data_IF_495233808792
#
_entry.id   IF_495233808792
#
_cell.length_a   1.000
_cell.length_b   1.000
_cell.length_c   1.000
_cell.angle_alpha   90.00
_cell.angle_beta   90.00
_cell.angle_gamma   90.00
#
_symmetry.space_group_name_H-M   'P 1'
#
loop_
_entity.id
_entity.type
_entity.pdbx_description
1 polymer ?
#
# COMPACT_ATOMS: atom_id res chain seq x y z
N UNK A 1 11.15 -12.76 3.10
CA UNK A 1 11.21 -11.83 4.42
C UNK A 1 11.95 -11.44 4.61
N UNK A 2 12.73 -10.45 5.20
CA UNK A 2 13.90 -9.83 5.86
C UNK A 2 13.78 -9.42 7.16
N UNK A 3 14.27 -9.85 8.72
CA UNK A 3 14.08 -9.20 9.54
C UNK A 3 14.87 -8.65 10.08
N UNK A 4 14.60 -7.43 10.63
CA UNK A 4 15.51 -6.67 10.75
C UNK A 4 15.00 -5.68 11.98
N UNK A 5 15.49 -5.54 13.48
CA UNK A 5 15.51 -4.64 14.73
C UNK A 5 15.71 -3.70 14.51
N UNK A 6 15.16 -2.66 14.84
CA UNK A 6 15.52 -0.96 14.62
C UNK A 6 15.09 -0.67 15.91
N UNK A 7 15.91 0.61 16.42
CA UNK A 7 15.72 1.33 17.67
C UNK A 7 15.13 3.24 17.30
N UNK A 8 14.27 3.21 18.33
CA UNK A 8 14.12 4.73 17.78
C UNK A 8 15.64 5.96 17.20
N UNK A 9 14.92 6.12 16.39
CA UNK A 9 16.18 7.16 15.91
C UNK A 9 17.01 6.01 14.04
N UNK A 10 16.94 5.14 13.80
CA UNK A 10 17.35 4.27 13.33
C UNK A 10 16.65 4.34 11.93
N UNK A 11 17.43 4.52 10.96
CA UNK A 11 16.55 4.19 9.55
C UNK A 11 17.50 3.27 8.91
N UNK A 12 16.21 2.50 7.99
CA UNK A 12 16.95 1.38 6.94
C UNK A 12 17.15 2.04 5.45
N UNK A 13 17.85 2.13 4.94
CA UNK A 13 17.27 2.16 3.13
C UNK A 13 16.83 0.87 2.03
N UNK A 14 16.03 1.12 1.69
CA UNK A 14 15.77 0.03 0.35
C UNK A 14 15.90 0.63 -1.07
N UNK A 15 16.74 -0.06 -1.60
CA UNK A 15 17.57 0.06 -2.96
C UNK A 15 18.08 2.05 -2.50
N UNK A 16 18.41 2.41 -3.60
CA UNK A 16 19.09 4.02 -3.36
C UNK A 16 17.66 5.15 -3.46
N UNK A 17 16.74 4.88 -3.07
CA UNK A 17 15.86 5.84 -3.34
C UNK A 17 14.77 5.86 -1.94
N UNK A 18 14.78 4.95 -1.08
CA UNK A 18 13.53 4.79 -0.10
C UNK A 18 14.68 4.62 1.01
N UNK A 19 14.00 5.73 1.92
CA UNK A 19 14.76 5.85 3.50
C UNK A 19 13.40 5.75 4.13
N UNK A 20 13.53 4.37 5.31
CA UNK A 20 12.53 4.35 5.85
C UNK A 20 13.13 4.60 7.32
N UNK A 21 12.08 5.37 8.20
CA UNK A 21 12.73 6.27 9.85
C UNK A 21 12.47 5.58 10.73
N UNK A 22 12.65 5.18 11.90
CA UNK A 22 11.52 4.58 13.24
C UNK A 22 11.83 6.39 13.81
N UNK A 23 10.96 6.83 13.54
CA UNK A 23 10.23 8.46 14.38
C UNK A 23 10.54 8.25 15.84
N UNK A 24 9.02 7.01 16.36
CA UNK A 24 8.59 7.32 17.80
C UNK A 24 8.46 5.71 17.87
N UNK A 25 8.37 4.99 19.04
CA UNK A 25 8.40 3.90 19.61
C UNK A 25 7.31 4.20 20.65
N UNK A 26 6.21 3.84 20.86
CA UNK A 26 5.58 4.09 21.94
C UNK A 26 4.88 2.60 21.97
N UNK A 27 4.26 2.35 23.50
CA UNK A 27 3.98 0.99 23.60
C UNK A 27 3.22 0.37 23.09
N UNK A 28 3.42 -0.92 22.22
CA UNK A 28 2.41 -1.12 20.84
C UNK A 28 2.13 -0.66 19.87
N UNK A 29 2.94 0.31 19.52
CA UNK A 29 2.74 1.53 18.26
C UNK A 29 4.30 1.99 17.93
N UNK A 30 4.37 1.90 16.60
CA UNK A 30 5.27 2.73 15.68
C UNK A 30 5.43 3.83 14.75
N UNK A 31 6.02 4.82 15.21
CA UNK A 31 5.95 5.87 14.14
C UNK A 31 6.81 6.06 13.41
N UNK A 32 6.35 5.51 11.84
CA UNK A 32 7.77 5.10 11.01
C UNK A 32 7.42 6.19 9.75
N UNK A 33 8.53 7.10 9.48
CA UNK A 33 8.87 8.27 8.71
C UNK A 33 8.95 7.45 7.34
N UNK A 34 8.68 7.50 5.88
CA UNK A 34 9.11 6.93 5.04
C UNK A 34 9.35 8.27 3.79
N UNK A 35 10.83 8.15 3.32
CA UNK A 35 10.94 9.11 2.32
C UNK A 35 11.35 7.66 1.13
N UNK A 36 10.59 8.54 0.14
CA UNK A 36 10.62 7.98 -1.26
C UNK A 36 10.29 9.14 -2.28
N UNK A 37 10.65 8.81 -3.27
CA UNK A 37 10.90 9.84 -4.63
C UNK A 37 9.15 9.51 -4.84
N UNK A 38 8.86 10.89 -5.69
CA UNK A 38 6.96 10.74 -5.85
C UNK A 38 6.79 9.74 -6.93
N UNK A 39 7.64 9.21 -7.48
CA UNK A 39 6.97 7.98 -8.93
C UNK A 39 6.74 6.77 -8.02
N UNK A 40 7.09 6.62 -6.66
CA UNK A 40 6.74 5.38 -5.74
C UNK A 40 5.57 5.70 -5.09
N UNK A 41 4.43 4.95 -4.84
CA UNK A 41 3.02 4.88 -4.31
C UNK A 41 3.44 4.59 -2.95
N UNK A 42 3.29 5.48 -1.96
CA UNK A 42 3.23 4.53 -0.47
C UNK A 42 1.57 4.60 0.06
N UNK A 43 1.17 3.25 -0.09
CA UNK A 43 0.02 3.07 0.38
C UNK A 43 0.33 2.08 1.57
N UNK A 44 -0.83 2.16 2.84
CA UNK A 44 -1.00 1.79 3.96
C UNK A 44 -1.78 0.09 3.01
N UNK A 45 -1.04 -0.75 3.90
CA UNK A 45 -1.70 -1.99 2.98
C UNK A 45 -3.18 -2.48 3.54
N UNK A 46 -3.72 -1.74 4.46
CA UNK A 46 -5.30 -2.64 4.73
C UNK A 46 -6.50 -1.71 3.41
N UNK A 47 -5.98 -0.36 2.96
CA UNK A 47 -6.58 0.32 1.87
C UNK A 47 -6.02 -0.35 0.85
N UNK A 48 -4.74 -1.05 0.54
CA UNK A 48 -4.25 -1.34 -0.79
C UNK A 48 -5.27 -3.12 -1.31
N UNK A 49 -5.34 -3.74 0.00
CA UNK A 49 -6.24 -4.41 0.04
C UNK A 49 -7.97 -4.22 0.11
N UNK A 50 -8.60 -3.32 0.30
CA UNK A 50 -9.54 -3.16 0.13
C UNK A 50 -9.88 -2.53 -1.32
N UNK A 51 -8.92 -1.80 -2.14
CA UNK A 51 -9.03 -1.21 -3.69
C UNK A 51 -8.78 -2.41 -4.35
N UNK A 52 -8.09 -3.51 -3.96
CA UNK A 52 -7.80 -4.77 -4.77
C UNK A 52 -9.24 -5.59 -5.13
N UNK A 53 -9.49 -5.85 -3.66
CA UNK A 53 -10.91 -6.32 -3.40
C UNK A 53 -12.34 -5.59 -4.37
N UNK A 54 -12.33 -4.42 -4.41
CA UNK A 54 -13.37 -3.44 -4.88
C UNK A 54 -13.09 -3.69 -6.32
N UNK A 55 -11.89 -3.42 -6.98
CA UNK A 55 -11.65 -3.67 -8.15
C UNK A 55 -11.70 -5.14 -9.00
N UNK A 56 -11.60 -6.59 -8.04
CA UNK A 56 -12.33 -7.56 -8.65
C UNK A 56 -13.86 -7.34 -8.71
N UNK A 57 -14.36 -6.74 -7.61
CA UNK A 57 -15.61 -6.85 -7.55
C UNK A 57 -16.27 -5.91 -9.02
N UNK A 58 -15.73 -4.52 -9.14
CA UNK A 58 -16.11 -4.17 -10.43
C UNK A 58 -15.59 -4.56 -11.93
N UNK A 59 -14.73 -5.72 -11.99
CA UNK A 59 -14.65 -6.55 -13.08
C UNK A 59 -15.18 -7.56 -13.33
N UNK A 60 -15.87 -7.78 -12.04
CA UNK A 60 -17.43 -8.71 -12.36
C UNK A 60 -18.28 -8.13 -12.88
N UNK A 61 -18.44 -7.63 -14.12
CA UNK A 61 -19.34 -7.17 -14.94
C UNK A 61 -20.32 -8.49 -15.50
N UNK A 62 -21.40 -8.61 -14.87
CA UNK A 62 -22.48 -9.67 -15.46
C UNK A 62 -22.30 -9.63 -17.17
N UNK A 63 -21.90 -10.53 -17.88
CA UNK A 63 -22.10 -10.01 -19.11
C UNK A 63 -23.55 -9.98 -20.34
N UNK A 64 -24.29 -10.57 -18.99
CA UNK A 64 -25.70 -10.31 -19.20
C UNK A 64 -26.35 -8.81 -19.68
N UNK A 65 -25.36 -8.08 -18.56
CA UNK A 65 -26.04 -6.31 -18.97
C UNK A 65 -25.41 -5.73 -19.78
N UNK A 66 -24.97 -5.92 -20.67
CA UNK A 66 -23.70 -5.30 -21.58
C UNK A 66 -24.53 -5.94 -23.03
N UNK A 67 -25.14 -7.14 -22.89
CA UNK A 67 -26.46 -7.15 -24.40
C UNK A 67 -27.63 -6.61 -24.61
N UNK A 68 -28.24 -6.17 -23.07
CA UNK A 68 -28.98 -5.04 -23.09
C UNK A 68 -28.85 -3.40 -23.57
N UNK A 69 -27.45 -2.79 -23.76
CA UNK A 69 -27.03 -1.86 -24.18
C UNK A 69 -26.46 -1.63 -25.36
N UNK A 70 -26.63 -2.90 -26.31
CA UNK A 70 -26.00 -2.91 -27.59
C UNK A 70 -27.84 -3.57 -28.41
N UNK A 71 -29.26 -3.06 -28.11
CA UNK A 71 -29.85 -3.45 -28.07
C UNK A 71 -30.93 -2.23 -28.43
N UNK A 72 -30.38 -1.34 -28.72
CA UNK A 72 -31.58 0.43 -28.71
C UNK A 72 -30.50 1.20 -29.67
#
# INVERSE_FOLDING_TARGET
MLIITRKKGESLMIGDDIEITISRIDDGSVKIGINAPKNISILRKELYEQVEEENKQAMKIDMGLLKNIKKK
#
